data_IF_272682745645
#
_entry.id   IF_272682745645
#
_cell.length_a   1.000
_cell.length_b   1.000
_cell.length_c   1.000
_cell.angle_alpha   90.00
_cell.angle_beta   90.00
_cell.angle_gamma   90.00
#
_symmetry.space_group_name_H-M   'P 1'
#
loop_
_entity.id
_entity.type
_entity.pdbx_description
1 polymer ?
#
# COMPACT_ATOMS: atom_id res chain seq x y z
N UNK A 1 -46.53 18.36 20.60
CA UNK A 1 -46.94 17.19 19.30
C UNK A 1 -46.18 17.81 18.45
N UNK A 2 -44.63 17.21 18.00
CA UNK A 2 -44.04 17.76 17.32
C UNK A 2 -44.38 17.14 16.09
N UNK A 3 -45.34 17.54 15.07
CA UNK A 3 -45.63 16.51 14.00
C UNK A 3 -44.52 16.16 13.05
N UNK A 4 -44.51 14.61 13.35
CA UNK A 4 -43.98 14.21 12.62
C UNK A 4 -43.36 13.76 11.20
N UNK A 5 -43.07 14.95 10.56
CA UNK A 5 -42.93 15.31 9.56
C UNK A 5 -41.64 14.32 8.77
N UNK A 6 -41.61 13.35 8.42
CA UNK A 6 -40.17 13.24 7.42
C UNK A 6 -39.23 14.01 7.21
N UNK A 7 -38.19 13.87 7.03
CA UNK A 7 -37.42 15.05 6.16
C UNK A 7 -37.27 14.34 4.75
N UNK A 8 -37.21 15.28 3.98
CA UNK A 8 -37.12 14.85 2.32
C UNK A 8 -36.42 14.37 1.90
N UNK A 9 -36.55 13.08 1.18
CA UNK A 9 -35.98 12.23 0.25
C UNK A 9 -34.23 12.36 0.64
N UNK A 10 -34.10 13.92 -0.19
CA UNK A 10 -32.34 14.30 0.00
C UNK A 10 -31.93 14.23 1.07
N UNK A 11 -32.54 14.76 2.32
CA UNK A 11 -32.39 15.34 3.20
C UNK A 11 -31.70 13.87 4.35
N UNK A 12 -33.07 12.95 4.12
CA UNK A 12 -32.59 11.50 4.42
C UNK A 12 -31.56 10.89 3.57
N UNK A 13 -31.82 10.73 2.98
CA UNK A 13 -30.28 10.02 1.92
C UNK A 13 -28.99 10.48 2.83
N UNK A 14 -28.67 12.27 2.92
CA UNK A 14 -27.92 12.64 3.83
C UNK A 14 -27.26 12.18 5.06
N UNK A 15 -28.67 12.59 5.78
CA UNK A 15 -28.54 11.73 7.03
C UNK A 15 -27.87 10.70 7.27
N UNK A 16 -28.30 9.55 6.37
CA UNK A 16 -28.07 8.07 6.54
C UNK A 16 -26.23 7.77 5.82
N UNK A 17 -26.38 8.30 5.05
CA UNK A 17 -24.95 9.13 4.45
C UNK A 17 -24.19 9.07 5.46
N UNK A 18 -24.21 10.36 6.24
CA UNK A 18 -23.81 10.64 6.97
C UNK A 18 -22.96 9.29 8.47
N UNK A 19 -24.39 9.27 8.65
CA UNK A 19 -24.72 8.10 10.29
C UNK A 19 -23.81 6.36 9.49
N UNK A 20 -23.65 6.28 8.20
CA UNK A 20 -23.03 5.21 7.79
C UNK A 20 -21.46 5.57 7.60
N UNK A 21 -21.12 7.08 7.55
CA UNK A 21 -20.01 7.28 7.65
C UNK A 21 -19.21 7.70 8.48
N UNK A 22 -19.84 8.40 9.29
CA UNK A 22 -19.16 8.41 11.41
C UNK A 22 -19.05 6.81 11.70
N UNK A 23 -20.18 6.25 11.69
CA UNK A 23 -19.92 4.51 12.02
C UNK A 23 -18.79 4.25 11.93
N UNK A 24 -18.61 3.96 10.38
CA UNK A 24 -17.42 3.09 9.72
C UNK A 24 -16.32 3.58 9.98
N UNK A 25 -16.16 5.02 10.03
CA UNK A 25 -14.66 5.88 10.62
C UNK A 25 -14.85 5.46 11.90
N UNK A 26 -15.59 5.42 12.84
CA UNK A 26 -15.03 5.16 14.60
C UNK A 26 -15.55 3.69 14.28
N UNK A 27 -15.61 2.98 13.78
CA UNK A 27 -14.64 1.27 13.31
C UNK A 27 -13.35 1.07 12.87
N UNK A 28 -13.36 1.82 11.77
CA UNK A 28 -11.87 1.81 10.85
C UNK A 28 -10.78 2.28 12.52
N UNK A 29 -11.32 3.73 12.79
CA UNK A 29 -9.99 4.05 13.89
C UNK A 29 -9.67 3.34 15.30
N UNK A 30 -11.33 2.46 15.84
CA UNK A 30 -11.26 1.28 16.93
C UNK A 30 -9.94 0.35 16.14
N UNK A 31 -10.22 -0.30 15.28
CA UNK A 31 -9.58 -1.53 14.68
C UNK A 31 -7.99 -0.80 14.79
N UNK A 32 -7.81 -0.33 13.99
CA UNK A 32 -6.60 0.36 13.69
C UNK A 32 -5.73 0.85 14.76
N UNK A 33 -6.44 1.08 16.00
CA UNK A 33 -5.56 1.32 17.28
C UNK A 33 -5.25 0.12 18.20
N UNK A 34 -6.21 -0.46 18.30
CA UNK A 34 -6.65 -1.94 19.33
C UNK A 34 -5.67 -3.09 18.19
N UNK A 35 -5.83 -3.74 16.98
CA UNK A 35 -5.18 -4.65 16.21
C UNK A 35 -3.65 -4.66 16.24
N UNK A 36 -2.99 -4.88 16.57
CA UNK A 36 -1.44 -5.12 16.28
C UNK A 36 -1.30 -5.07 14.41
N UNK A 37 -1.71 -6.43 13.67
CA UNK A 37 -2.17 -6.90 13.18
C UNK A 37 -2.01 -5.30 11.66
N UNK A 38 -2.75 -4.37 12.13
CA UNK A 38 -2.67 -2.92 11.26
C UNK A 38 -1.57 -1.53 11.91
N UNK A 39 -0.66 -2.39 12.67
CA UNK A 39 0.49 -1.44 12.48
C UNK A 39 1.16 -0.68 11.61
N UNK A 40 1.63 -1.36 10.02
CA UNK A 40 1.83 -1.02 9.31
C UNK A 40 0.58 -0.53 8.54
N UNK A 41 -0.36 -1.14 8.28
CA UNK A 41 -1.39 -0.55 7.72
C UNK A 41 -1.77 1.37 7.67
N UNK A 42 -1.60 1.63 9.73
CA UNK A 42 -2.01 2.42 9.78
C UNK A 42 -0.48 3.51 9.79
N UNK A 43 0.43 3.16 9.50
CA UNK A 43 1.76 4.34 9.47
C UNK A 43 1.38 4.67 7.45
N UNK A 44 0.90 3.71 6.97
CA UNK A 44 0.72 4.10 5.45
C UNK A 44 -0.82 4.54 5.35
N UNK A 45 -1.12 4.26 5.64
CA UNK A 45 -2.69 5.22 5.67
C UNK A 45 -3.55 5.72 7.00
N UNK A 46 -3.37 7.05 6.69
CA UNK A 46 -3.36 7.85 7.90
C UNK A 46 -4.88 8.16 7.83
N UNK A 47 -5.41 8.79 6.65
CA UNK A 47 -6.83 9.32 6.45
C UNK A 47 -7.46 7.41 6.04
N UNK A 48 -8.87 8.27 6.33
CA UNK A 48 -10.12 7.17 6.13
C UNK A 48 -10.73 7.60 4.54
N UNK A 49 -9.62 6.03 3.71
CA UNK A 49 -10.29 6.63 2.60
C UNK A 49 -9.62 4.86 1.80
N UNK A 50 -10.00 4.94 0.93
CA UNK A 50 -10.32 3.55 -0.45
C UNK A 50 -8.81 3.35 -0.17
N UNK A 51 -7.35 2.40 -0.68
CA UNK A 51 -6.38 2.45 -0.39
C UNK A 51 -5.98 2.77 -1.76
N UNK A 52 -5.05 3.33 -2.20
CA UNK A 52 -4.35 3.74 -3.57
C UNK A 52 -4.51 2.70 -4.24
N UNK A 53 -3.71 1.67 -4.13
CA UNK A 53 -3.78 0.06 -4.93
C UNK A 53 -5.17 -0.10 -5.63
N UNK A 54 -6.14 0.38 -4.96
CA UNK A 54 -7.77 0.32 -5.01
C UNK A 54 -8.55 1.55 -6.33
N UNK A 55 -7.72 2.53 -6.32
CA UNK A 55 -7.67 3.47 -7.29
C UNK A 55 -7.58 2.46 -8.50
N UNK A 56 -6.14 2.24 -8.38
CA UNK A 56 -5.23 1.41 -9.71
C UNK A 56 -6.27 0.53 -10.20
N UNK A 57 -6.67 -0.54 -9.25
CA UNK A 57 -7.63 -1.31 -9.43
C UNK A 57 -8.87 -1.20 -10.28
N UNK A 58 -9.40 0.17 -10.04
CA UNK A 58 -10.80 0.90 -10.68
C UNK A 58 -10.72 1.45 -12.26
N UNK A 59 -9.31 1.75 -12.51
CA UNK A 59 -9.01 2.00 -13.32
C UNK A 59 -7.98 0.87 -14.36
N UNK A 60 -8.09 0.34 -13.89
CA UNK A 60 -7.41 -1.25 -14.41
C UNK A 60 -7.81 -2.37 -13.80
N UNK A 61 -8.86 -2.75 -14.59
CA UNK A 61 -9.90 -4.43 -13.98
C UNK A 61 -8.78 -5.42 -13.45
N UNK A 62 -7.96 -5.62 -14.62
CA UNK A 62 -6.84 -6.71 -14.33
C UNK A 62 -5.96 -7.00 -13.62
N UNK A 63 -5.75 -5.55 -12.37
CA UNK A 63 -4.59 -5.54 -11.60
C UNK A 63 -5.48 -5.99 -10.43
N UNK A 64 -6.75 -6.31 -10.37
CA UNK A 64 -7.90 -6.75 -9.04
C UNK A 64 -7.25 -7.45 -7.80
N UNK A 65 -6.87 -8.42 -8.88
CA UNK A 65 -5.50 -9.56 -7.63
C UNK A 65 -4.39 -8.95 -7.04
N UNK A 66 -3.73 -8.08 -7.61
CA UNK A 66 -2.28 -7.16 -7.27
C UNK A 66 -3.04 -6.37 -6.00
N UNK A 67 -3.57 -5.58 -6.51
CA UNK A 67 -3.99 -4.49 -5.62
C UNK A 67 -4.71 -5.24 -4.37
N UNK A 68 -5.30 -6.31 -4.09
CA UNK A 68 -5.94 -7.13 -2.97
C UNK A 68 -4.60 -7.75 -2.40
N UNK A 69 -3.53 -8.23 -3.17
CA UNK A 69 -2.24 -8.52 -2.15
C UNK A 69 -1.62 -7.77 -1.72
N UNK A 70 -1.70 -6.24 -2.31
CA UNK A 70 -0.63 -5.24 -1.75
C UNK A 70 -1.54 -4.94 -0.43
N UNK A 71 -2.94 -4.72 -0.43
CA UNK A 71 -3.63 -4.02 1.47
C UNK A 71 -3.35 -5.27 1.74
N UNK A 72 -2.86 -6.26 1.42
CA UNK A 72 -2.90 -7.74 3.02
C UNK A 72 -1.52 -7.52 2.93
N UNK A 73 -0.85 -7.54 2.29
CA UNK A 73 0.61 -7.15 2.60
C UNK A 73 0.71 -5.83 3.95
N UNK A 74 0.02 -4.82 3.53
CA UNK A 74 -0.03 -4.02 4.79
C UNK A 74 -0.70 -4.53 6.15
N UNK A 75 -1.04 -5.43 6.06
CA UNK A 75 -2.57 -6.00 7.35
C UNK A 75 -1.18 -7.06 7.78
N UNK A 76 -0.13 -7.84 7.37
CA UNK A 76 0.40 -8.72 7.61
C UNK A 76 0.95 -8.51 8.91
N UNK A 77 1.63 -9.75 9.88
CA UNK A 77 2.61 -8.99 11.02
C UNK A 77 3.53 -9.18 10.77
N UNK A 78 4.00 -8.13 10.91
CA UNK A 78 5.78 -8.08 10.11
C UNK A 78 6.63 -8.37 11.61
N UNK A 79 7.08 -9.46 11.66
CA UNK A 79 7.85 -9.79 12.60
C UNK A 79 8.98 -8.99 13.58
N UNK A 80 8.52 -8.07 14.62
CA UNK A 80 9.85 -7.09 14.99
C UNK A 80 10.34 -7.68 16.00
N UNK A 81 10.28 -9.11 16.21
CA UNK A 81 10.76 -9.91 17.48
C UNK A 81 12.09 -10.63 16.50
N UNK A 82 13.00 -9.53 16.18
CA UNK A 82 14.69 -9.69 15.57
C UNK A 82 15.50 -11.03 15.23
N UNK A 83 14.30 -12.30 15.20
CA UNK A 83 15.24 -13.32 14.85
C UNK A 83 15.21 -12.81 13.27
N UNK A 84 16.61 -13.16 13.05
CA UNK A 84 16.49 -12.97 11.32
C UNK A 84 16.45 -14.40 10.95
N UNK A 85 15.92 -14.57 9.70
CA UNK A 85 15.24 -15.89 8.62
C UNK A 85 16.43 -15.55 7.57
N UNK A 86 16.96 -16.85 7.08
CA UNK A 86 18.04 -17.39 6.05
C UNK A 86 16.86 -17.30 4.81
N UNK A 87 17.41 -16.77 3.91
CA UNK A 87 16.47 -16.76 2.38
C UNK A 87 17.15 -17.55 1.78
N UNK A 88 16.16 -18.69 1.53
CA UNK A 88 16.14 -20.17 1.11
C UNK A 88 17.00 -19.46 -0.91
N UNK A 89 16.44 -18.71 -1.30
CA UNK A 89 16.48 -17.80 -2.48
C UNK A 89 17.94 -17.42 -2.78
N UNK A 90 18.51 -16.29 -2.02
CA UNK A 90 19.94 -15.69 -2.03
C UNK A 90 20.60 -16.13 -0.94
N UNK A 91 20.82 -17.07 0.49
CA UNK A 91 21.28 -16.89 1.11
C UNK A 91 21.86 -15.96 1.81
N UNK A 92 20.81 -14.85 2.51
CA UNK A 92 20.50 -13.67 3.01
C UNK A 92 19.91 -13.84 4.22
N UNK A 93 20.69 -13.76 5.77
CA UNK A 93 19.61 -12.92 6.83
C UNK A 93 18.96 -11.82 6.59
N UNK A 94 17.62 -11.69 6.84
CA UNK A 94 16.50 -10.93 6.78
C UNK A 94 15.47 -11.01 7.92
N UNK A 95 14.73 -10.06 8.29
CA UNK A 95 13.73 -9.72 8.87
C UNK A 95 12.31 -9.83 8.62
N UNK A 96 12.34 -9.16 7.42
CA UNK A 96 11.20 -9.25 7.14
C UNK A 96 10.88 -9.32 5.28
N UNK A 97 10.27 -10.31 4.90
CA UNK A 97 10.37 -10.94 3.79
C UNK A 97 9.76 -9.73 3.23
N UNK A 98 9.13 -8.76 3.33
CA UNK A 98 8.40 -7.90 1.99
C UNK A 98 9.50 -7.13 1.92
N UNK A 99 10.47 -6.55 2.80
CA UNK A 99 11.14 -5.25 2.88
C UNK A 99 12.72 -6.32 2.08
N UNK A 100 12.88 -7.39 2.41
CA UNK A 100 13.61 -8.02 1.70
C UNK A 100 13.93 -8.40 0.18
N UNK A 101 11.84 -8.55 -0.44
CA UNK A 101 12.26 -9.20 -1.25
C UNK A 101 11.88 -7.84 -2.23
N UNK A 102 11.38 -6.94 -1.87
CA UNK A 102 11.32 -5.84 -2.49
C UNK A 102 12.78 -4.95 -2.59
N UNK A 103 13.85 -5.13 -1.59
CA UNK A 103 15.03 -3.97 -1.56
C UNK A 103 15.93 -5.25 -1.99
N UNK A 104 16.55 -6.12 -1.63
CA UNK A 104 18.06 -6.52 -1.16
C UNK A 104 17.81 -8.00 -1.48
N UNK A 105 16.68 -8.67 -1.51
CA UNK A 105 16.97 -10.18 -2.23
C UNK A 105 17.59 -10.66 -3.61
N UNK A 106 19.11 -10.88 -3.64
CA UNK A 106 19.70 -10.89 -4.94
C UNK A 106 19.01 -11.96 -5.66
N UNK A 107 18.25 -12.68 -5.83
CA UNK A 107 17.19 -13.37 -6.67
C UNK A 107 16.42 -12.77 -7.44
N UNK A 108 15.70 -11.98 -6.90
CA UNK A 108 14.92 -10.70 -7.42
C UNK A 108 15.72 -9.55 -8.22
N UNK A 109 17.27 -9.19 -8.44
CA UNK A 109 17.59 -8.51 -9.01
C UNK A 109 17.55 -7.67 -10.19
N UNK A 110 16.90 -8.92 -11.15
CA UNK A 110 16.61 -8.64 -12.68
C UNK A 110 15.09 -7.97 -12.65
N UNK A 111 14.02 -8.51 -11.58
CA UNK A 111 12.91 -7.89 -11.43
C UNK A 111 12.95 -6.73 -11.12
N UNK A 112 14.00 -5.48 -10.36
CA UNK A 112 14.23 -4.88 -9.66
C UNK A 112 14.39 -3.83 -10.52
N UNK A 113 15.64 -4.60 -11.61
CA UNK A 113 16.41 -3.84 -12.34
C UNK A 113 15.06 -2.83 -13.56
N UNK A 114 14.04 -3.98 -14.16
CA UNK A 114 13.27 -4.16 -14.74
C UNK A 114 12.34 -2.66 -14.04
N UNK A 115 11.73 -3.04 -12.79
CA UNK A 115 11.55 -1.62 -12.10
C UNK A 115 12.16 -0.44 -12.05
N UNK A 116 12.83 -0.33 -12.03
CA UNK A 116 14.26 0.85 -12.04
C UNK A 116 13.89 1.34 -13.55
N UNK A 117 14.49 0.53 -14.65
CA UNK A 117 14.23 0.94 -15.51
C UNK A 117 12.89 1.50 -16.14
N UNK A 118 11.57 1.05 -15.86
CA UNK A 118 10.15 1.40 -16.25
C UNK A 118 9.94 2.86 -15.29
N UNK A 119 10.18 2.76 -13.90
CA UNK A 119 10.14 3.70 -13.14
C UNK A 119 11.03 5.80 -14.14
N UNK A 120 12.01 5.30 -14.29
CA UNK A 120 13.09 5.96 -14.85
C UNK A 120 12.28 6.22 -16.06
N UNK A 121 11.84 5.80 -16.74
CA UNK A 121 11.08 6.17 -18.60
C UNK A 121 9.68 6.81 -18.10
N UNK A 122 9.04 6.86 -17.28
CA UNK A 122 7.57 7.38 -16.12
C UNK A 122 7.69 7.94 -15.61
N UNK A 123 8.73 8.53 -14.78
CA UNK A 123 8.77 9.38 -13.97
C UNK A 123 10.22 10.31 -13.92
N UNK A 124 10.19 11.86 -13.12
CA UNK A 124 11.48 12.16 -13.43
C UNK A 124 12.47 11.91 -12.29
N UNK A 125 13.98 11.81 -13.07
CA UNK A 125 14.67 11.51 -12.50
C UNK A 125 15.36 11.70 -11.04
N UNK A 126 14.67 12.66 -10.57
CA UNK A 126 14.70 13.42 -9.29
C UNK A 126 13.95 12.35 -8.27
N UNK A 127 12.74 12.09 -8.45
CA UNK A 127 12.09 11.29 -8.23
C UNK A 127 12.86 9.64 -8.10
N UNK A 128 13.36 8.99 -8.96
CA UNK A 128 14.41 8.11 -8.74
C UNK A 128 15.48 8.16 -8.04
N UNK A 129 16.03 9.47 -8.01
CA UNK A 129 16.94 9.69 -6.80
C UNK A 129 16.43 9.52 -5.60
N UNK A 130 15.57 10.19 -5.17
CA UNK A 130 14.82 10.08 -4.18
C UNK A 130 14.44 9.20 -3.63
N UNK A 131 13.91 7.95 -4.71
CA UNK A 131 13.70 6.92 -3.70
C UNK A 131 14.79 6.10 -3.40
N UNK A 132 15.79 5.63 -4.01
CA UNK A 132 17.12 5.60 -4.09
C UNK A 132 17.97 6.24 -2.69
N UNK A 133 17.05 6.92 -2.08
CA UNK A 133 18.04 7.59 -1.34
C UNK A 133 17.18 7.18 0.14
N UNK A 134 16.48 6.42 0.21
CA UNK A 134 15.67 5.64 0.96
C UNK A 134 16.35 4.95 1.83
N UNK A 135 16.18 4.52 3.13
CA UNK A 135 16.33 3.09 4.18
C UNK A 135 14.80 2.08 2.95
N UNK A 136 15.55 1.02 3.18
CA UNK A 136 14.84 -0.22 2.73
C UNK A 136 13.61 -0.52 3.00
N UNK A 137 13.59 0.02 4.61
CA UNK A 137 11.55 0.52 4.83
C UNK A 137 10.74 1.37 4.47
N UNK A 138 11.38 2.46 4.50
CA UNK A 138 10.81 3.61 4.05
C UNK A 138 10.21 3.38 2.51
N UNK A 139 11.41 2.94 1.53
CA UNK A 139 10.72 2.37 -0.07
C UNK A 139 10.07 1.03 0.23
N UNK A 140 9.89 0.29 0.90
CA UNK A 140 8.88 -0.73 0.64
C UNK A 140 7.48 -0.17 1.20
N UNK A 141 7.46 1.31 2.43
CA UNK A 141 6.38 1.42 2.55
C UNK A 141 5.43 2.64 1.56
N UNK A 142 6.85 3.10 1.00
CA UNK A 142 6.33 4.26 -0.41
C UNK A 142 5.70 3.13 -1.87
N UNK A 143 6.68 2.03 -1.46
CA UNK A 143 5.96 1.28 -2.85
C UNK A 143 4.15 0.53 -2.41
N UNK A 144 4.44 0.21 -1.07
CA UNK A 144 3.36 0.18 -0.21
C UNK A 144 1.72 0.97 -0.38
N UNK A 145 2.14 2.35 -0.97
CA UNK A 145 1.06 3.35 -0.95
C UNK A 145 1.48 4.44 -0.13
N UNK A 146 2.55 4.31 0.97
CA UNK A 146 2.80 5.52 1.72
C UNK A 146 2.71 6.94 1.24
N UNK A 147 2.71 8.15 1.79
CA UNK A 147 2.68 9.27 0.96
C UNK A 147 3.87 9.22 1.20
N UNK A 148 4.44 9.77 -0.06
CA UNK A 148 5.50 10.55 -0.10
C UNK A 148 6.17 12.02 0.07
N UNK A 149 6.79 12.58 0.77
CA UNK A 149 6.87 14.17 0.67
C UNK A 149 7.71 14.64 -0.79
N UNK A 150 7.82 13.44 -1.60
CA UNK A 150 8.22 14.35 -2.78
C UNK A 150 7.16 14.34 -3.76
N UNK A 151 6.89 16.14 -4.30
CA UNK A 151 5.60 16.13 -4.84
C UNK A 151 5.42 15.85 -6.91
N UNK A 152 4.62 15.06 -6.51
CA UNK A 152 4.39 14.24 -8.02
C UNK A 152 3.34 15.07 -8.83
N UNK A 153 3.18 15.37 -9.53
CA UNK A 153 1.74 15.44 -10.49
C UNK A 153 0.89 14.12 -9.90
N UNK A 154 -0.61 14.86 -10.69
CA UNK A 154 -1.60 13.79 -10.60
C UNK A 154 -1.51 12.69 -11.87
N UNK A 155 -0.57 12.82 -12.81
CA UNK A 155 -0.39 11.73 -13.50
C UNK A 155 0.75 11.01 -13.12
N UNK A 156 2.05 11.60 -12.90
CA UNK A 156 3.24 11.01 -12.36
C UNK A 156 2.82 10.21 -11.06
N UNK A 157 2.09 10.59 -10.12
CA UNK A 157 1.47 9.57 -8.94
C UNK A 157 0.79 8.67 -9.57
N UNK A 158 -0.58 8.83 -10.14
CA UNK A 158 -1.21 7.53 -11.17
C UNK A 158 -0.04 6.11 -12.04
N UNK A 159 1.00 7.20 -12.47
CA UNK A 159 1.59 5.91 -13.20
C UNK A 159 2.52 5.29 -12.01
N UNK A 160 3.21 6.07 -11.21
CA UNK A 160 4.20 5.37 -9.83
C UNK A 160 2.89 4.23 -9.53
N UNK A 161 1.74 4.64 -8.75
CA UNK A 161 1.01 3.63 -8.16
C UNK A 161 0.68 2.48 -9.42
N UNK A 162 0.34 2.68 -10.43
CA UNK A 162 0.68 1.91 -11.28
C UNK A 162 1.59 0.65 -11.06
N UNK A 163 3.05 1.20 -11.47
CA UNK A 163 4.03 0.19 -10.92
C UNK A 163 4.18 -0.53 -9.87
N UNK A 164 3.46 0.34 -8.81
CA UNK A 164 3.99 -0.54 -7.43
C UNK A 164 3.30 -1.62 -7.57
N UNK A 165 1.78 -1.68 -8.22
CA UNK A 165 0.82 -2.56 -7.78
C UNK A 165 1.68 -3.40 -9.02
N UNK A 166 1.63 -3.26 -10.17
CA UNK A 166 2.10 -4.35 -11.42
C UNK A 166 3.33 -4.93 -10.60
N UNK A 167 4.64 -4.78 -9.86
CA UNK A 167 5.71 -4.78 -9.50
C UNK A 167 5.58 -5.11 -7.51
N UNK A 168 4.80 -4.75 -6.83
CA UNK A 168 5.40 -4.90 -5.55
C UNK A 168 4.40 -6.95 -5.58
N UNK A 169 3.46 -7.14 -6.17
CA UNK A 169 3.02 -8.16 -6.25
C UNK A 169 4.18 -9.75 -6.90
N UNK A 170 4.59 -9.09 -7.96
CA UNK A 170 5.61 -9.71 -9.04
C UNK A 170 6.34 -10.05 -7.86
N UNK A 171 7.33 -9.52 -6.94
CA UNK A 171 8.94 -8.98 -5.91
C UNK A 171 7.97 -10.72 -4.59
N UNK A 172 6.70 -10.00 -4.04
CA UNK A 172 6.50 -10.52 -2.84
C UNK A 172 5.47 -12.11 -3.18
N UNK A 173 5.13 -11.97 -4.29
CA UNK A 173 4.79 -13.80 -4.93
C UNK A 173 5.63 -14.48 -5.36
N UNK A 174 6.81 -14.43 -6.52
CA UNK A 174 7.96 -14.61 -6.84
C UNK A 174 8.70 -15.44 -5.30
N UNK A 175 9.14 -14.19 -4.10
CA UNK A 175 9.71 -14.94 -2.94
C UNK A 175 8.79 -16.11 -2.46
N UNK A 176 7.36 -15.46 -2.35
CA UNK A 176 6.13 -16.89 -1.59
C UNK A 176 6.31 -17.86 -1.99
N UNK A 177 6.48 -18.51 -3.25
CA UNK A 177 6.27 -19.25 -3.83
C UNK A 177 7.71 -20.78 -3.95
N UNK A 178 8.09 -21.44 -2.80
CA UNK A 178 8.97 -22.04 -2.97
C UNK A 178 8.55 -23.17 -2.15
#
# INVERSE_FOLDING_TARGET
MDSGNFPSQRIWKRIVHRSIFEYELNEWQQRINIDSDFNIFKKIHKVFQPHPAWTVALDFPYLRKQANYIVSLCCLVHNTNSDSILCDKCGKLFTDPCIHAISSCDYLSDIRDEFWCELLCLNPITFSAFLGSLNDEDFCYILLSCETEFELDCEQKKRFQFLCVKYVYRFCKTFSHS
#
